data_IF_221870084590
#
_entry.id   IF_221870084590
#
_cell.length_a   1.000
_cell.length_b   1.000
_cell.length_c   1.000
_cell.angle_alpha   90.00
_cell.angle_beta   90.00
_cell.angle_gamma   90.00
#
_symmetry.space_group_name_H-M   'P 1'
#
loop_
_entity.id
_entity.type
_entity.pdbx_description
1 polymer ?
#
# COMPACT_ATOMS: atom_id res chain seq x y z
N UNK A 1 21.48 -41.03 -13.67
CA UNK A 1 21.80 -39.41 -13.64
C UNK A 1 20.62 -38.58 -14.97
N UNK A 2 19.90 -38.06 -14.63
CA UNK A 2 18.88 -37.28 -15.04
C UNK A 2 18.19 -36.43 -14.14
N UNK A 3 18.72 -35.46 -12.71
CA UNK A 3 18.06 -34.99 -12.25
C UNK A 3 18.40 -33.47 -11.88
N UNK A 4 18.64 -32.78 -12.88
CA UNK A 4 19.39 -31.51 -13.18
C UNK A 4 18.62 -30.38 -13.77
N UNK A 5 17.60 -30.55 -14.42
CA UNK A 5 16.56 -29.86 -15.19
C UNK A 5 15.13 -29.17 -14.85
N UNK A 6 15.30 -29.50 -13.15
CA UNK A 6 13.92 -28.69 -12.38
C UNK A 6 14.18 -27.31 -11.52
N UNK A 7 15.31 -26.70 -11.73
CA UNK A 7 15.74 -25.41 -11.31
C UNK A 7 15.79 -24.50 -11.86
N UNK A 8 14.86 -24.72 -12.52
CA UNK A 8 15.11 -23.47 -13.89
C UNK A 8 13.71 -22.26 -13.51
N UNK A 9 12.98 -22.97 -12.63
CA UNK A 9 11.77 -22.22 -12.86
C UNK A 9 11.77 -21.01 -11.74
N UNK A 10 13.38 -20.41 -11.54
CA UNK A 10 13.73 -19.48 -10.37
C UNK A 10 12.43 -18.35 -10.12
N UNK A 11 11.81 -18.86 -9.37
CA UNK A 11 10.94 -17.02 -9.21
C UNK A 11 10.91 -15.97 -9.85
N UNK A 12 10.00 -16.14 -10.27
CA UNK A 12 9.11 -15.40 -11.16
C UNK A 12 8.40 -14.31 -9.74
N UNK A 13 9.10 -13.33 -9.30
CA UNK A 13 8.90 -12.65 -8.38
C UNK A 13 7.42 -12.06 -8.76
N UNK A 14 6.54 -12.72 -8.11
CA UNK A 14 5.04 -11.90 -8.35
C UNK A 14 5.06 -10.75 -7.82
N UNK A 15 4.89 -10.16 -8.87
CA UNK A 15 4.32 -8.17 -8.30
C UNK A 15 2.98 -8.67 -7.47
N UNK A 16 3.43 -7.89 -6.68
CA UNK A 16 1.76 -7.97 -5.86
C UNK A 16 0.59 -6.85 -6.56
N UNK A 17 0.04 -7.48 -7.88
CA UNK A 17 -0.63 -6.93 -8.86
C UNK A 17 -2.56 -6.84 -7.59
N UNK A 18 -2.63 -5.88 -7.33
CA UNK A 18 -3.87 -5.40 -7.03
C UNK A 18 -5.01 -5.04 -8.14
N UNK A 19 -6.26 -5.36 -7.87
CA UNK A 19 -7.27 -4.85 -8.84
C UNK A 19 -7.21 -3.84 -9.38
N UNK A 20 -8.11 -3.29 -10.06
CA UNK A 20 -8.26 -1.58 -10.38
C UNK A 20 -8.77 -0.89 -9.57
N UNK A 21 -9.98 -2.12 -8.85
CA UNK A 21 -10.80 -1.09 -7.10
C UNK A 21 -9.83 -0.92 -6.34
N UNK A 22 -8.92 -2.39 -6.04
CA UNK A 22 -8.04 -2.29 -4.80
C UNK A 22 -7.19 -1.09 -4.75
N UNK A 23 -6.27 -0.66 -5.94
CA UNK A 23 -5.33 0.24 -6.35
C UNK A 23 -6.23 1.28 -6.15
N UNK A 24 -7.64 2.13 -6.40
CA UNK A 24 -8.31 2.69 -6.65
C UNK A 24 -8.42 3.36 -5.29
N UNK A 25 -9.27 2.18 -4.39
CA UNK A 25 -9.24 2.63 -2.99
C UNK A 25 -7.94 3.00 -1.86
N UNK A 26 -6.81 2.21 -2.55
CA UNK A 26 -5.76 1.99 -1.67
C UNK A 26 -5.21 3.46 -2.22
N UNK A 27 -5.27 3.81 -3.42
CA UNK A 27 -5.13 5.48 -3.55
C UNK A 27 -5.80 6.78 -2.97
N UNK A 28 -6.77 6.44 -2.63
CA UNK A 28 -7.80 7.01 -1.85
C UNK A 28 -7.57 7.72 -0.45
N UNK A 29 -7.50 5.97 -0.14
CA UNK A 29 -6.68 6.11 1.19
C UNK A 29 -5.23 6.70 1.88
N UNK A 30 -4.40 6.44 1.11
CA UNK A 30 -3.03 7.51 1.14
C UNK A 30 -3.85 8.67 0.66
N UNK A 31 -4.22 9.19 -0.07
CA UNK A 31 -4.52 10.80 -0.24
C UNK A 31 -5.13 11.33 1.08
N UNK A 32 -6.05 10.26 1.90
CA UNK A 32 -6.58 10.75 2.98
C UNK A 32 -5.75 10.73 4.14
N UNK A 33 -4.64 10.03 4.23
CA UNK A 33 -3.18 9.67 5.16
C UNK A 33 -2.18 11.03 4.91
N UNK A 34 -1.78 11.14 4.06
CA UNK A 34 -0.93 12.15 3.58
C UNK A 34 -1.47 13.31 2.68
N UNK A 35 -1.90 14.35 3.93
CA UNK A 35 -2.47 15.73 2.83
C UNK A 35 -1.70 16.56 1.79
N UNK A 36 -2.22 16.62 1.00
CA UNK A 36 -1.78 17.42 0.46
C UNK A 36 -1.40 18.61 1.12
N UNK A 37 0.31 19.38 0.94
CA UNK A 37 0.59 20.88 1.29
C UNK A 37 0.69 21.40 0.41
N UNK A 38 0.97 22.97 0.50
CA UNK A 38 1.57 23.94 -0.36
C UNK A 38 2.96 23.05 -0.90
N UNK A 39 4.16 22.92 -0.67
CA UNK A 39 4.98 22.39 -0.57
C UNK A 39 5.35 20.65 -1.19
N UNK A 40 4.33 19.84 -0.73
CA UNK A 40 4.13 18.51 -1.03
C UNK A 40 3.17 18.02 -1.82
N UNK A 41 3.21 17.34 -2.94
CA UNK A 41 2.65 16.99 -4.24
C UNK A 41 1.44 16.04 -3.61
N UNK A 42 0.46 15.76 -4.21
CA UNK A 42 -0.81 14.87 -3.54
C UNK A 42 -0.08 13.44 -3.71
N UNK A 43 -0.23 12.38 -3.03
CA UNK A 43 0.42 11.34 -3.26
C UNK A 43 -0.08 10.36 -4.31
N UNK A 44 -1.18 10.98 -4.29
CA UNK A 44 -2.29 10.02 -6.09
C UNK A 44 -1.43 10.60 -7.25
N UNK A 45 -0.54 11.80 -7.10
CA UNK A 45 0.00 12.30 -8.62
C UNK A 45 1.06 11.25 -8.63
N UNK A 46 1.73 10.89 -7.86
CA UNK A 46 3.33 10.05 -7.68
C UNK A 46 2.92 8.63 -7.73
N UNK A 47 2.08 8.19 -8.22
CA UNK A 47 2.13 6.72 -8.68
C UNK A 47 2.44 5.65 -7.35
N UNK A 48 2.34 5.81 -6.70
CA UNK A 48 2.86 5.79 -5.05
C UNK A 48 2.33 4.33 -4.78
N UNK A 49 1.19 3.92 -5.19
CA UNK A 49 0.94 2.49 -4.80
C UNK A 49 2.00 1.50 -5.53
N UNK A 50 2.62 1.53 -6.30
CA UNK A 50 3.23 1.17 -6.98
C UNK A 50 5.20 1.15 -6.58
N UNK A 51 5.27 1.39 -5.56
CA UNK A 51 7.05 1.88 -4.79
C UNK A 51 6.09 1.02 -3.27
N UNK A 52 4.67 1.61 -3.14
CA UNK A 52 4.17 0.90 -1.64
C UNK A 52 4.10 -0.33 -1.78
N UNK A 53 3.52 -1.10 -2.95
CA UNK A 53 3.60 -2.43 -3.01
C UNK A 53 4.92 -3.21 -3.63
N UNK A 54 5.96 -2.28 -4.22
CA UNK A 54 6.94 -2.84 -3.54
C UNK A 54 7.75 -3.16 -2.14
N UNK A 55 7.46 -2.34 -1.60
CA UNK A 55 7.85 -2.51 0.19
C UNK A 55 7.00 -3.20 0.59
N UNK A 56 6.24 -3.76 0.38
CA UNK A 56 5.15 -5.01 1.16
C UNK A 56 5.57 -6.17 0.53
N UNK A 57 6.89 -6.52 -0.13
CA UNK A 57 7.34 -7.46 -0.04
C UNK A 57 8.61 -8.05 0.53
N UNK A 58 8.11 -9.19 0.70
CA UNK A 58 9.36 -9.87 1.79
C UNK A 58 10.93 -9.89 0.91
N UNK A 59 11.66 -9.06 1.17
CA UNK A 59 12.94 -9.15 0.30
C UNK A 59 13.81 -10.30 0.78
N UNK A 60 14.45 -11.14 -0.43
CA UNK A 60 14.95 -12.47 0.17
C UNK A 60 15.72 -11.84 0.67
N UNK A 61 16.40 -12.92 2.20
CA UNK A 61 17.42 -12.37 2.60
C UNK A 61 17.31 -11.58 4.37
N UNK A 62 15.95 -10.68 4.38
CA UNK A 62 15.55 -10.19 5.47
C UNK A 62 14.54 -11.05 6.06
N UNK A 63 14.70 -12.28 6.99
CA UNK A 63 13.56 -12.05 7.86
C UNK A 63 12.57 -11.35 8.60
N UNK A 64 12.46 -10.32 8.26
CA UNK A 64 11.60 -9.50 9.28
C UNK A 64 10.72 -9.52 8.81
N UNK A 65 9.73 -9.77 9.78
CA UNK A 65 8.13 -9.96 9.43
C UNK A 65 7.61 -8.58 9.17
N UNK A 66 6.86 -8.35 8.08
CA UNK A 66 6.38 -7.08 7.70
C UNK A 66 5.20 -7.53 9.02
N UNK A 67 5.00 -6.76 9.18
CA UNK A 67 3.79 -5.86 9.67
C UNK A 67 2.48 -6.00 8.77
N UNK A 68 2.51 -5.52 7.67
CA UNK A 68 1.93 -5.65 6.69
C UNK A 68 2.15 -6.40 5.34
N UNK A 69 1.48 -7.17 5.69
CA UNK A 69 1.42 -8.70 4.62
C UNK A 69 0.48 -8.32 3.21
N UNK A 70 0.33 -8.77 2.17
CA UNK A 70 -0.77 -8.41 0.92
C UNK A 70 -1.96 -8.97 1.53
N UNK A 71 -2.02 -10.31 1.97
CA UNK A 71 -3.32 -10.34 2.72
C UNK A 71 -3.93 -9.68 3.68
N UNK A 72 -3.07 -9.42 4.55
CA UNK A 72 -3.92 -8.44 5.78
C UNK A 72 -4.43 -7.20 4.97
N UNK A 73 -3.33 -7.03 3.75
CA UNK A 73 -4.17 -5.27 2.98
C UNK A 73 -5.09 -5.76 2.20
N UNK A 74 -5.10 -6.81 1.76
CA UNK A 74 -6.88 -7.32 1.12
C UNK A 74 -7.87 -7.17 1.58
N UNK A 75 -7.59 -7.59 2.81
CA UNK A 75 -8.51 -8.27 3.84
C UNK A 75 -9.50 -6.70 4.28
N UNK A 76 -8.17 -5.79 5.10
CA UNK A 76 -8.58 -4.35 5.00
C UNK A 76 -9.25 -3.99 3.77
N UNK A 77 -8.83 -3.61 2.65
CA UNK A 77 -9.59 -2.74 1.43
C UNK A 77 -11.28 -3.67 1.40
N UNK A 78 -11.02 -4.52 1.35
CA UNK A 78 -13.03 -6.00 1.14
C UNK A 78 -13.19 -5.34 2.23
N UNK A 79 -12.83 -5.18 3.29
CA UNK A 79 -14.00 -4.62 4.63
C UNK A 79 -14.09 -3.40 4.54
N UNK A 80 -13.18 -2.39 4.69
CA UNK A 80 -13.49 -0.87 4.33
C UNK A 80 -14.43 -0.84 3.06
N UNK A 81 -14.35 -1.20 1.81
CA UNK A 81 -15.37 -1.55 0.82
C UNK A 81 -17.14 -1.90 1.23
N UNK A 82 -17.16 -2.81 2.08
CA UNK A 82 -18.30 -3.45 2.45
C UNK A 82 -18.79 -2.42 3.83
N UNK A 83 -17.94 -1.92 4.56
CA UNK A 83 -18.27 -0.85 5.46
C UNK A 83 -18.91 0.93 4.99
N UNK A 84 -18.55 0.84 3.46
CA UNK A 84 -18.68 2.32 2.97
C UNK A 84 -19.79 1.93 1.92
N UNK A 85 -20.89 0.48 2.05
CA UNK A 85 -21.91 0.06 1.40
C UNK A 85 -21.67 -0.55 -0.18
N UNK A 86 -20.23 -1.10 -0.33
CA UNK A 86 -19.60 -1.50 -1.47
C UNK A 86 -19.07 -0.95 -2.21
N UNK A 87 -18.50 0.15 -1.84
CA UNK A 87 -17.32 0.99 -2.73
C UNK A 87 -17.36 2.15 -1.59
N UNK A 88 -16.02 2.40 -1.10
CA UNK A 88 -15.09 2.81 -0.23
C UNK A 88 -14.78 4.33 -0.92
N UNK A 89 -14.76 4.58 -2.17
CA UNK A 89 -13.99 5.59 -3.39
C UNK A 89 -15.31 6.52 -3.67
N UNK A 90 -16.40 5.46 -3.26
CA UNK A 90 -17.90 6.57 -3.80
C UNK A 90 -18.44 7.61 -2.55
N UNK A 91 -17.99 6.73 -0.48
CA UNK A 91 -18.58 7.20 0.07
C UNK A 91 -18.36 8.81 0.58
N UNK A 92 -18.55 9.33 0.85
CA UNK A 92 -18.28 11.27 1.53
C UNK A 92 -17.00 10.66 2.27
N UNK A 93 -16.34 11.88 1.81
CA UNK A 93 -14.91 12.69 2.94
C UNK A 93 -15.15 12.35 4.42
N UNK A 94 -16.19 12.38 4.46
CA UNK A 94 -16.35 12.21 6.64
C UNK A 94 -16.69 10.76 6.62
N UNK A 95 -17.44 10.20 5.46
CA UNK A 95 -17.60 8.75 5.81
C UNK A 95 -16.14 8.00 5.70
N UNK A 96 -15.64 8.02 4.70
CA UNK A 96 -14.32 7.35 4.58
C UNK A 96 -13.03 7.38 5.78
N UNK A 97 -13.09 8.76 6.21
CA UNK A 97 -12.49 9.08 7.51
C UNK A 97 -12.82 8.62 9.01
N UNK A 98 -14.38 8.45 8.90
CA UNK A 98 -14.55 7.67 10.06
C UNK A 98 -14.49 6.51 10.12
N UNK A 99 -14.54 5.61 8.78
CA UNK A 99 -14.11 4.34 8.51
C UNK A 99 -12.70 3.98 8.69
N UNK A 100 -11.91 4.82 8.51
CA UNK A 100 -10.26 4.92 8.92
C UNK A 100 -9.97 5.23 10.31
N UNK A 101 -10.74 5.98 10.61
CA UNK A 101 -10.38 6.04 12.73
C UNK A 101 -10.83 5.03 13.21
N UNK A 102 -11.96 4.18 12.29
CA UNK A 102 -12.46 2.89 13.43
C UNK A 102 -11.49 1.75 12.89
N UNK A 103 -10.86 1.75 11.58
CA UNK A 103 -9.71 1.04 11.85
C UNK A 103 -8.79 0.71 12.39
N UNK A 104 -8.37 2.24 12.46
CA UNK A 104 -7.21 2.27 13.30
C UNK A 104 -7.47 2.08 15.23
N UNK A 105 -8.53 2.66 15.13
CA UNK A 105 -9.52 1.89 16.82
C UNK A 105 -9.28 0.10 16.85
N UNK A 106 -9.76 -0.13 15.89
CA UNK A 106 -9.83 -1.77 15.58
C UNK A 106 -8.40 -2.82 15.57
N UNK A 107 -7.92 -2.40 14.76
CA UNK A 107 -6.39 -2.70 14.50
C UNK A 107 -5.61 -1.96 14.36
N UNK A 108 -5.03 -0.76 15.42
CA UNK A 108 -3.81 -0.38 15.72
C UNK A 108 -2.14 -0.53 15.02
N UNK A 109 -2.67 -1.74 15.13
CA UNK A 109 -1.20 -2.49 15.15
C UNK A 109 -1.18 -2.73 13.28
N UNK A 110 -2.16 -2.71 12.87
CA UNK A 110 -2.22 -3.00 11.59
C UNK A 110 -2.29 -1.09 10.65
N UNK A 111 -3.18 -0.76 11.33
CA UNK A 111 -3.13 1.16 11.05
C UNK A 111 -1.68 1.90 10.76
N UNK A 112 -0.85 1.44 11.82
CA UNK A 112 0.13 1.97 12.13
C UNK A 112 1.43 1.21 10.98
N UNK A 113 0.93 0.02 10.37
CA UNK A 113 2.26 -0.92 9.37
C UNK A 113 1.52 -0.02 8.36
N UNK A 114 0.46 0.35 7.94
CA UNK A 114 0.28 1.11 6.74
C UNK A 114 0.32 2.57 6.78
N UNK A 115 0.66 3.15 7.82
CA UNK A 115 1.13 4.52 7.84
C UNK A 115 1.98 4.51 7.76
N UNK A 116 2.87 3.77 8.47
CA UNK A 116 4.42 4.25 8.48
C UNK A 116 5.29 3.35 6.62
N UNK A 117 4.39 2.51 6.39
CA UNK A 117 4.79 2.25 5.01
C UNK A 117 4.25 3.42 3.98
N UNK A 118 3.66 3.95 4.03
CA UNK A 118 2.85 4.88 3.47
C UNK A 118 3.73 5.93 3.64
N UNK A 119 3.97 6.59 4.71
CA UNK A 119 4.98 7.71 4.59
C UNK A 119 6.45 7.42 4.18
N UNK A 120 7.27 5.80 4.24
CA UNK A 120 8.55 5.83 4.46
C UNK A 120 8.02 5.71 2.38
N UNK A 121 7.53 5.16 1.94
CA UNK A 121 7.05 5.31 0.33
C UNK A 121 7.42 6.62 -0.23
N UNK A 122 6.38 7.12 0.41
CA UNK A 122 6.34 8.83 0.54
C UNK A 122 7.19 9.82 0.10
N UNK A 123 7.81 9.57 1.22
CA UNK A 123 9.70 9.92 1.20
C UNK A 123 10.63 9.87 0.67
N UNK A 124 10.18 8.50 0.52
CA UNK A 124 11.93 7.07 -0.30
C UNK A 124 11.79 8.18 -1.90
N UNK A 125 10.22 8.38 -2.51
CA UNK A 125 9.73 8.44 -3.48
C UNK A 125 10.31 10.13 -4.09
N UNK A 126 9.70 10.91 -3.24
CA UNK A 126 10.34 12.50 -3.45
C UNK A 126 11.95 12.68 -3.35
N UNK A 127 12.25 12.06 -2.03
CA UNK A 127 14.18 12.19 -2.06
C UNK A 127 14.55 11.60 -3.29
N UNK A 128 14.38 10.28 -4.35
CA UNK A 128 14.54 9.74 -5.67
C UNK A 128 14.52 10.88 -6.68
N UNK A 129 12.89 11.72 -6.55
CA UNK A 129 12.82 12.83 -7.64
C UNK A 129 13.61 14.07 -7.58
N UNK A 130 14.31 14.42 -5.87
CA UNK A 130 14.96 15.44 -6.18
C UNK A 130 16.26 15.31 -6.44
N UNK A 131 16.78 14.53 -6.34
CA UNK A 131 18.29 13.78 -6.82
C UNK A 131 18.12 13.65 -8.05
N UNK A 132 17.10 13.51 -9.19
CA UNK A 132 17.29 13.24 -10.12
C UNK A 132 16.80 14.70 -11.55
N UNK A 133 16.47 15.87 -10.19
CA UNK A 133 16.65 16.97 -11.46
C UNK A 133 17.73 17.85 -10.41
N UNK A 134 18.54 17.91 -9.93
CA UNK A 134 20.06 18.07 -9.13
C UNK A 134 21.03 17.84 -10.02
#
# INVERSE_FOLDING_TARGET
MSDMLRLATLSRQQKVELSIEERAQLNAIIDLLIPADQDFPPPSSLALVDEFLHYLRPRAGHKTMLMLSEKRLRTALKELNLSAGGDFCLASCEKQQSLLRHLEQRDPAFFQALWTLVNHSYYALLATNHLKRA
#
